data_IF_628054344037
#
_entry.id   IF_628054344037
#
_cell.length_a   1.000
_cell.length_b   1.000
_cell.length_c   1.000
_cell.angle_alpha   90.00
_cell.angle_beta   90.00
_cell.angle_gamma   90.00
#
_symmetry.space_group_name_H-M   'P 1'
#
loop_
_entity.id
_entity.type
_entity.pdbx_description
1 polymer ?
#
# COMPACT_ATOMS: atom_id res chain seq x y z
N UNK A 1 -3.98 24.99 53.34
CA UNK A 1 -4.23 25.86 52.10
C UNK A 1 -3.97 25.29 51.06
N UNK A 2 -4.06 24.59 50.59
CA UNK A 2 -3.62 23.53 49.72
C UNK A 2 -2.78 24.49 48.19
N UNK A 3 -1.54 23.56 48.34
CA UNK A 3 -0.68 24.10 47.11
C UNK A 3 -1.42 23.50 45.60
N UNK A 4 -1.46 24.31 44.31
CA UNK A 4 -2.15 24.18 43.09
C UNK A 4 -0.97 23.20 42.79
N UNK A 5 -1.81 22.31 42.21
CA UNK A 5 -0.88 21.26 41.76
C UNK A 5 -1.43 21.80 39.77
N UNK A 6 -0.30 22.71 39.02
CA UNK A 6 -0.35 22.83 37.88
C UNK A 6 -0.33 21.78 36.82
N UNK A 7 -0.95 21.34 36.14
CA UNK A 7 -0.50 19.70 35.45
C UNK A 7 0.45 19.82 35.26
N UNK A 8 1.39 18.98 35.16
CA UNK A 8 2.41 18.09 34.42
C UNK A 8 2.02 18.19 33.36
N UNK A 9 2.25 18.50 31.90
CA UNK A 9 1.33 17.76 30.72
C UNK A 9 2.13 16.76 30.51
N UNK A 10 1.88 15.38 30.11
CA UNK A 10 2.70 14.25 29.81
C UNK A 10 3.24 14.23 28.46
N UNK A 11 4.53 13.49 28.69
CA UNK A 11 5.32 13.83 27.26
C UNK A 11 4.64 13.42 25.79
N UNK A 12 3.84 12.32 25.93
CA UNK A 12 2.96 12.47 24.70
C UNK A 12 2.05 13.25 24.34
N UNK A 13 1.74 14.44 25.10
CA UNK A 13 1.16 15.91 24.62
C UNK A 13 1.88 16.64 23.86
N UNK A 14 2.96 16.73 24.72
CA UNK A 14 4.42 17.64 24.00
C UNK A 14 4.57 16.97 22.51
N UNK A 15 4.93 15.47 22.63
CA UNK A 15 4.87 15.42 21.26
C UNK A 15 4.05 15.69 19.95
N UNK A 16 2.76 15.86 20.87
CA UNK A 16 1.52 15.94 19.69
C UNK A 16 1.76 17.12 19.35
N UNK A 17 1.93 18.38 20.35
CA UNK A 17 1.53 19.72 20.07
C UNK A 17 2.91 19.98 18.88
N UNK A 18 4.34 19.15 19.35
CA UNK A 18 5.32 19.30 18.68
C UNK A 18 4.90 19.39 17.12
N UNK A 19 4.30 18.11 16.93
CA UNK A 19 3.80 17.64 15.47
C UNK A 19 2.55 19.06 14.83
N UNK A 20 1.73 18.73 15.36
CA UNK A 20 0.93 19.88 15.25
C UNK A 20 1.28 21.59 14.61
N UNK A 21 2.40 21.98 15.35
CA UNK A 21 3.09 23.14 14.88
C UNK A 21 3.83 23.08 13.81
N UNK A 22 4.18 21.85 13.29
CA UNK A 22 4.71 21.38 12.34
C UNK A 22 4.15 21.12 11.10
N UNK A 23 3.44 20.57 11.34
CA UNK A 23 1.91 20.61 10.23
C UNK A 23 1.31 21.82 9.94
N UNK A 24 1.12 22.61 10.74
CA UNK A 24 0.49 24.16 10.90
C UNK A 24 1.62 24.41 9.78
N UNK A 25 2.81 24.27 9.91
CA UNK A 25 3.98 25.17 9.42
C UNK A 25 4.01 24.82 7.85
N UNK A 26 3.75 23.13 7.40
CA UNK A 26 3.68 22.90 6.26
C UNK A 26 2.27 23.82 5.30
N UNK A 27 1.16 24.43 6.05
CA UNK A 27 0.32 25.06 5.38
C UNK A 27 0.45 26.56 5.87
N UNK A 28 1.48 26.73 5.92
CA UNK A 28 1.83 28.19 7.01
C UNK A 28 1.14 29.89 6.27
N UNK A 29 1.63 29.79 4.79
CA UNK A 29 0.79 30.82 3.71
C UNK A 29 -0.55 30.83 3.74
N UNK A 30 -1.05 29.54 4.08
CA UNK A 30 -2.48 29.75 4.17
C UNK A 30 -3.46 30.28 5.31
N UNK A 31 -4.76 30.98 4.98
CA UNK A 31 -4.73 31.57 6.38
C UNK A 31 -5.45 30.72 7.30
N UNK A 32 -5.47 31.19 8.68
CA UNK A 32 -5.59 30.39 9.75
C UNK A 32 -6.75 29.66 9.78
N UNK A 33 -7.65 30.66 9.76
CA UNK A 33 -9.16 29.43 9.68
C UNK A 33 -9.27 27.85 8.55
N UNK A 34 -8.14 28.10 7.58
CA UNK A 34 -8.44 26.91 6.64
C UNK A 34 -7.07 26.08 7.35
N UNK A 35 -6.10 26.68 7.77
CA UNK A 35 -4.99 25.49 7.75
C UNK A 35 -5.32 23.80 8.35
N UNK A 36 -6.20 24.32 9.67
CA UNK A 36 -6.97 23.22 10.04
C UNK A 36 -7.66 22.38 9.58
N UNK A 37 -8.45 22.87 8.31
CA UNK A 37 -9.62 22.40 7.34
C UNK A 37 -8.42 21.36 6.43
N UNK A 38 -7.50 22.28 5.43
CA UNK A 38 -6.85 21.80 4.84
C UNK A 38 -5.73 20.27 5.97
N UNK A 39 -5.92 20.29 6.70
CA UNK A 39 -4.48 19.73 7.30
C UNK A 39 -5.41 18.48 7.83
N UNK A 40 -7.29 18.30 8.37
CA UNK A 40 -7.86 17.64 7.91
C UNK A 40 -8.38 17.01 6.68
N UNK A 41 -8.40 17.33 6.09
CA UNK A 41 -8.49 16.83 4.63
C UNK A 41 -7.28 16.09 4.37
N UNK A 42 -6.04 16.11 4.23
CA UNK A 42 -4.88 15.36 4.25
C UNK A 42 -4.58 14.07 5.31
N UNK A 43 -4.93 14.73 6.66
CA UNK A 43 -4.68 13.68 7.68
C UNK A 43 -5.68 13.20 8.50
N UNK A 44 -7.02 13.77 7.82
CA UNK A 44 -8.33 12.85 9.15
C UNK A 44 -8.27 13.79 9.80
N UNK A 45 -9.73 13.81 10.77
CA UNK A 45 -9.82 14.17 11.90
C UNK A 45 -8.96 14.08 13.36
N UNK A 46 -7.92 13.94 13.00
CA UNK A 46 -6.91 13.35 14.40
C UNK A 46 -5.66 14.14 13.85
N UNK A 47 -5.52 14.89 12.61
CA UNK A 47 -3.89 15.78 12.04
C UNK A 47 -3.39 16.24 12.94
N UNK A 48 -3.92 16.71 14.52
CA UNK A 48 -2.82 16.96 15.53
C UNK A 48 -2.03 16.07 16.20
N UNK A 49 -2.20 14.41 16.08
CA UNK A 49 -1.70 13.29 16.83
C UNK A 49 -0.12 13.28 15.74
N UNK A 50 0.81 12.73 16.34
CA UNK A 50 2.32 12.42 15.98
C UNK A 50 2.33 11.36 15.26
N UNK A 51 1.09 10.15 14.83
CA UNK A 51 1.46 9.24 14.33
C UNK A 51 0.48 8.94 13.41
N UNK A 52 -0.14 10.24 12.98
CA UNK A 52 -1.05 10.04 12.04
C UNK A 52 -0.61 10.56 10.35
N UNK A 53 -0.34 9.67 9.52
CA UNK A 53 -0.29 9.76 8.34
C UNK A 53 -1.11 10.32 7.17
N UNK A 54 -0.17 10.94 6.03
CA UNK A 54 -1.36 11.48 4.77
C UNK A 54 -2.01 10.81 4.49
N UNK A 55 -3.56 10.94 4.05
CA UNK A 55 -4.18 10.07 2.99
C UNK A 55 -3.87 10.84 1.55
N UNK A 56 -3.79 9.37 1.21
CA UNK A 56 -3.39 8.69 -0.11
C UNK A 56 -4.43 9.18 -1.45
N UNK A 57 -5.72 9.60 -0.87
CA UNK A 57 -7.01 9.92 -1.97
C UNK A 57 -6.95 11.43 -1.96
N UNK A 58 -6.05 12.52 -1.49
CA UNK A 58 -6.01 13.59 -1.15
C UNK A 58 -5.15 14.08 -1.99
N UNK A 59 -4.38 13.89 -2.99
CA UNK A 59 -3.27 14.20 -3.89
C UNK A 59 -3.39 15.45 -4.28
N UNK A 60 -4.59 16.11 -4.66
CA UNK A 60 -4.77 17.71 -5.75
C UNK A 60 -4.37 18.63 -4.66
N UNK A 61 -5.05 18.18 -2.88
CA UNK A 61 -4.55 19.60 -1.73
C UNK A 61 -3.15 18.73 -1.18
N UNK A 62 -2.57 17.95 -1.42
CA UNK A 62 -0.94 17.81 -0.87
C UNK A 62 -1.06 18.07 -2.04
N UNK A 63 -0.55 17.74 -3.16
CA UNK A 63 0.18 18.59 -4.20
C UNK A 63 0.12 20.33 -4.26
N UNK A 64 -0.93 20.92 -3.95
CA UNK A 64 -0.91 22.45 -3.96
C UNK A 64 -0.09 22.45 -2.56
N UNK A 65 -0.20 22.13 -2.03
CA UNK A 65 0.66 22.36 -0.39
C UNK A 65 2.03 22.16 -0.84
N UNK A 66 2.60 21.56 -1.40
CA UNK A 66 4.34 21.16 -1.61
C UNK A 66 4.60 22.11 -2.41
N UNK A 67 3.57 22.61 -3.73
CA UNK A 67 3.91 23.91 -4.22
C UNK A 67 4.52 25.26 -3.76
N UNK A 68 3.99 25.31 -2.28
CA UNK A 68 3.79 26.61 -2.08
C UNK A 68 5.11 26.58 -0.95
N UNK A 69 5.35 25.57 -0.34
CA UNK A 69 6.92 25.01 0.29
C UNK A 69 7.87 24.60 -0.13
N UNK A 70 8.93 24.78 -1.20
CA UNK A 70 9.43 23.75 -1.41
C UNK A 70 10.58 23.30 -0.59
N UNK A 71 11.39 22.47 -0.61
CA UNK A 71 12.15 22.01 0.32
C UNK A 71 13.53 22.21 0.21
N UNK A 72 14.30 22.82 1.60
CA UNK A 72 15.40 23.45 1.26
C UNK A 72 16.34 23.07 2.43
N UNK A 73 17.68 22.75 2.38
CA UNK A 73 18.85 21.92 3.48
C UNK A 73 18.62 22.91 4.72
N UNK A 74 17.75 23.97 4.77
CA UNK A 74 18.04 24.91 6.23
C UNK A 74 16.93 24.87 6.76
N UNK A 75 15.74 24.16 5.98
CA UNK A 75 14.36 23.57 7.02
C UNK A 75 15.03 22.93 8.16
N UNK A 76 14.13 23.31 9.17
CA UNK A 76 13.76 22.16 10.30
C UNK A 76 13.85 20.31 9.62
N UNK A 77 14.59 19.78 10.41
CA UNK A 77 14.29 18.68 10.23
C UNK A 77 13.40 17.89 10.24
N UNK A 78 12.70 18.39 11.70
CA UNK A 78 11.01 17.28 11.43
C UNK A 78 10.58 18.01 10.23
N UNK A 79 10.08 19.21 9.63
CA UNK A 79 9.79 19.73 8.62
C UNK A 79 9.84 18.94 7.81
N UNK A 80 10.92 18.79 7.29
CA UNK A 80 11.88 18.23 6.19
C UNK A 80 10.86 16.97 6.15
N UNK A 81 10.79 16.24 7.36
CA UNK A 81 10.27 14.65 7.47
C UNK A 81 9.05 14.74 7.38
N UNK A 82 8.62 15.51 7.69
CA UNK A 82 7.06 16.05 7.40
C UNK A 82 6.71 16.16 5.67
N UNK A 83 7.37 16.86 5.22
CA UNK A 83 7.40 17.18 3.60
C UNK A 83 7.92 15.93 2.90
N UNK A 84 8.60 15.00 3.48
CA UNK A 84 8.97 13.73 2.62
C UNK A 84 7.30 12.49 3.02
N UNK A 85 7.10 12.84 4.19
CA UNK A 85 5.41 11.94 4.18
C UNK A 85 4.50 12.61 2.91
N UNK A 86 4.01 13.98 2.79
CA UNK A 86 3.10 14.05 2.24
C UNK A 86 3.94 14.04 0.44
N UNK A 87 4.90 14.08 0.25
CA UNK A 87 5.91 13.74 -1.10
C UNK A 87 5.98 11.87 -1.37
N UNK A 88 5.78 11.41 -0.50
CA UNK A 88 5.45 9.78 -0.22
C UNK A 88 4.20 9.93 -0.46
N UNK A 89 3.05 10.45 0.52
CA UNK A 89 1.69 10.09 0.15
C UNK A 89 1.43 10.67 -1.39
N UNK A 90 1.82 11.45 -2.40
CA UNK A 90 1.72 11.93 -3.53
C UNK A 90 2.38 10.75 -4.66
N UNK A 91 3.24 10.39 -4.37
CA UNK A 91 4.27 9.45 -5.21
C UNK A 91 3.66 7.99 -4.75
N UNK A 92 2.99 7.40 -3.82
CA UNK A 92 2.07 6.75 -3.44
C UNK A 92 0.79 6.40 -3.73
N UNK A 93 0.37 5.62 -5.23
CA UNK A 93 -0.17 5.19 -5.50
C UNK A 93 -0.20 3.96 -4.60
N UNK A 94 -1.26 4.01 -3.77
CA UNK A 94 -1.74 2.44 -2.69
C UNK A 94 -2.45 1.67 -4.44
N UNK A 95 -1.46 0.37 -4.57
CA UNK A 95 -1.88 -0.30 -5.17
C UNK A 95 -2.76 -1.49 -4.36
N UNK A 96 -3.38 -2.50 -5.06
CA UNK A 96 -4.14 -3.71 -5.35
C UNK A 96 -3.57 -4.65 -5.21
N UNK A 97 -2.45 -5.69 -4.14
CA UNK A 97 -1.67 -7.01 -4.70
C UNK A 97 -3.19 -7.97 -4.62
N UNK A 98 -3.27 -8.73 -5.84
CA UNK A 98 -4.17 -10.09 -6.12
C UNK A 98 -3.20 -10.99 -5.42
N UNK A 99 -3.16 -11.38 -4.62
CA UNK A 99 -2.13 -12.53 -4.32
C UNK A 99 -2.82 -13.93 -4.67
N UNK A 100 -2.38 -14.71 -5.79
CA UNK A 100 -3.00 -16.08 -5.73
C UNK A 100 -2.65 -16.86 -4.54
N UNK A 101 -3.56 -17.95 -4.32
CA UNK A 101 -3.71 -19.03 -3.37
C UNK A 101 -3.09 -20.05 -3.44
N UNK A 102 -3.32 -21.01 -4.00
CA UNK A 102 -2.39 -22.00 -4.30
C UNK A 102 -1.01 -21.98 -4.78
N UNK A 103 -0.02 -22.23 -3.68
CA UNK A 103 1.46 -22.74 -3.99
C UNK A 103 2.33 -20.93 -4.03
N UNK A 104 1.26 -19.76 -3.96
CA UNK A 104 2.00 -19.03 -3.26
C UNK A 104 1.59 -18.10 -2.00
N UNK A 105 0.21 -18.74 -1.36
CA UNK A 105 0.20 -18.43 -0.08
C UNK A 105 0.05 -19.93 1.02
N UNK A 106 -0.22 -20.69 0.67
CA UNK A 106 -0.72 -21.99 0.74
C UNK A 106 -0.22 -23.04 0.07
N UNK A 107 0.61 -24.28 0.00
CA UNK A 107 0.87 -25.54 -0.71
C UNK A 107 0.19 -26.34 0.49
N UNK A 108 -0.93 -27.44 -0.41
CA UNK A 108 -1.70 -28.59 0.08
C UNK A 108 -1.84 -28.00 1.72
N UNK A 109 -2.62 -26.89 1.25
CA UNK A 109 -2.93 -26.35 2.75
C UNK A 109 -2.06 -26.18 3.99
N UNK A 110 -1.15 -26.09 3.65
CA UNK A 110 0.44 -25.76 4.56
C UNK A 110 0.76 -24.48 4.15
N UNK A 111 0.71 -22.83 5.23
CA UNK A 111 1.23 -21.84 4.92
C UNK A 111 2.61 -21.76 4.64
N UNK A 112 2.87 -21.24 3.34
CA UNK A 112 4.39 -20.79 2.83
C UNK A 112 4.56 -20.09 3.95
N UNK A 113 5.87 -20.11 4.41
CA UNK A 113 7.04 -19.49 5.59
C UNK A 113 7.17 -17.92 5.30
N UNK A 114 6.97 -17.32 6.07
CA UNK A 114 7.15 -16.26 6.29
C UNK A 114 6.52 -14.68 5.15
N UNK A 115 5.55 -15.93 4.68
CA UNK A 115 4.39 -15.07 3.61
C UNK A 115 3.26 -14.52 4.36
N UNK A 116 3.27 -14.80 5.47
CA UNK A 116 2.48 -13.46 7.07
C UNK A 116 2.92 -12.56 7.14
N UNK A 117 4.68 -12.69 7.10
CA UNK A 117 5.45 -11.39 7.69
C UNK A 117 5.27 -10.39 6.62
N UNK A 118 5.31 -10.80 5.17
CA UNK A 118 5.67 -10.03 3.91
C UNK A 118 4.29 -9.81 3.62
N UNK A 119 3.05 -10.55 4.14
CA UNK A 119 1.72 -9.47 3.58
C UNK A 119 1.45 -8.83 5.14
N UNK A 120 1.54 -8.99 6.02
CA UNK A 120 1.37 -7.74 7.37
C UNK A 120 2.35 -6.61 7.11
N UNK A 121 3.61 -6.86 6.23
CA UNK A 121 4.25 -5.51 5.56
C UNK A 121 3.67 -4.66 4.70
N UNK A 122 2.97 -5.40 3.80
CA UNK A 122 1.85 -5.00 2.63
C UNK A 122 0.95 -4.32 3.08
N UNK A 123 0.22 -4.81 3.97
CA UNK A 123 -1.27 -4.44 4.35
C UNK A 123 -0.90 -2.95 4.84
N UNK A 124 0.16 -2.72 5.70
CA UNK A 124 0.71 -1.67 6.06
C UNK A 124 0.26 -0.13 5.10
N UNK A 125 0.57 -0.62 3.71
CA UNK A 125 0.94 0.60 2.94
C UNK A 125 -0.12 -0.05 1.46
N UNK A 126 -0.14 -1.02 1.09
CA UNK A 126 -0.93 -1.47 0.13
C UNK A 126 -2.63 -1.85 0.57
N UNK A 127 -3.26 -2.59 -0.20
CA UNK A 127 -4.40 -3.42 0.04
C UNK A 127 -3.74 -4.52 -0.63
N UNK A 128 -4.43 -5.65 0.03
CA UNK A 128 -3.60 -7.01 -0.51
C UNK A 128 -5.04 -7.95 -0.50
N UNK A 129 -5.31 -8.57 -1.38
CA UNK A 129 -6.39 -9.56 -1.37
C UNK A 129 -6.09 -10.45 -1.78
N UNK A 130 -6.74 -11.96 -1.96
CA UNK A 130 -6.75 -13.28 -2.33
C UNK A 130 -7.34 -13.67 -3.48
N UNK A 131 -6.58 -13.78 -4.36
CA UNK A 131 -7.16 -14.42 -5.85
C UNK A 131 -7.09 -15.95 -6.23
N UNK A 132 -8.62 -16.43 -6.35
CA UNK A 132 -8.35 -18.32 -6.75
C UNK A 132 -9.55 -18.46 -7.73
N UNK A 133 -8.94 -19.53 -8.36
CA UNK A 133 -9.93 -20.40 -9.39
C UNK A 133 -11.16 -21.10 -8.54
N UNK A 134 -10.81 -21.53 -7.07
CA UNK A 134 -11.39 -22.13 -5.85
C UNK A 134 -12.66 -21.01 -5.26
N UNK A 135 -13.59 -22.27 -5.31
CA UNK A 135 -14.96 -22.00 -4.63
C UNK A 135 -14.65 -20.44 -3.91
N UNK A 136 -15.13 -19.39 -3.30
CA UNK A 136 -15.08 -18.40 -2.11
C UNK A 136 -14.98 -18.82 -1.16
N UNK A 137 -16.26 -19.69 -0.53
CA UNK A 137 -16.63 -20.80 0.76
C UNK A 137 -15.47 -21.11 1.41
N UNK A 138 -14.95 -22.28 0.16
CA UNK A 138 -13.76 -23.36 0.51
C UNK A 138 -12.46 -22.49 0.50
N UNK A 139 -11.93 -21.33 -0.21
CA UNK A 139 -10.81 -20.80 -0.23
C UNK A 139 -10.71 -20.22 1.28
N UNK A 140 -12.11 -19.71 1.49
CA UNK A 140 -12.17 -19.02 2.72
C UNK A 140 -11.76 -20.05 4.10
N UNK A 141 -12.14 -20.89 3.83
CA UNK A 141 -11.63 -21.95 5.14
C UNK A 141 -10.23 -22.57 4.95
N UNK A 142 -9.93 -22.97 4.20
CA UNK A 142 -8.35 -23.19 3.58
C UNK A 142 -7.76 -22.32 4.06
N UNK A 143 -7.85 -20.87 3.68
CA UNK A 143 -6.77 -19.87 4.27
C UNK A 143 -6.96 -19.70 5.96
N UNK A 144 -8.39 -19.45 6.19
CA UNK A 144 -8.06 -19.81 7.99
C UNK A 144 -7.91 -20.92 8.72
N UNK A 145 -7.86 -21.64 8.01
CA UNK A 145 -6.77 -22.89 8.68
C UNK A 145 -5.13 -22.77 8.74
N UNK A 146 -4.97 -21.97 7.51
CA UNK A 146 -3.77 -21.58 7.20
C UNK A 146 -3.15 -19.72 8.42
N UNK A 147 -4.35 -19.39 8.96
CA UNK A 147 -4.54 -18.40 10.08
C UNK A 147 -4.53 -17.05 9.02
N UNK A 148 -4.70 -16.88 7.87
CA UNK A 148 -5.00 -15.83 6.86
C UNK A 148 -6.54 -15.47 6.82
N UNK A 149 -7.13 -15.28 7.72
CA UNK A 149 -8.42 -15.31 8.18
C UNK A 149 -8.75 -13.72 7.85
N UNK A 150 -7.88 -12.71 7.93
CA UNK A 150 -8.39 -11.15 7.42
C UNK A 150 -7.94 -10.66 5.90
N UNK A 151 -7.53 -11.73 5.74
CA UNK A 151 -7.48 -11.64 4.00
C UNK A 151 -8.81 -11.33 3.08
N UNK A 152 -9.70 -10.76 2.39
CA UNK A 152 -10.34 -10.69 1.55
C UNK A 152 -10.07 -11.72 0.55
N UNK A 153 -11.08 -12.37 0.32
CA UNK A 153 -11.04 -13.69 -0.62
C UNK A 153 -12.12 -13.55 -2.04
N UNK A 154 -11.45 -13.08 -3.32
CA UNK A 154 -12.17 -13.23 -4.40
C UNK A 154 -11.77 -15.25 -4.96
N UNK A 155 -12.77 -15.62 -4.34
CA UNK A 155 -12.77 -17.00 -5.22
C UNK A 155 -13.48 -16.88 -6.62
N UNK A 156 -13.62 -18.80 -6.94
CA UNK A 156 -14.63 -18.79 -8.52
C UNK A 156 -14.10 -17.55 -9.54
N UNK A 157 -12.64 -17.38 -9.75
CA UNK A 157 -12.37 -16.50 -10.90
C UNK A 157 -11.74 -17.42 -11.50
N UNK A 158 -12.41 -18.24 -12.27
CA UNK A 158 -12.37 -19.01 -13.27
C UNK A 158 -11.56 -17.95 -14.69
N UNK A 159 -10.82 -18.86 -15.28
CA UNK A 159 -9.68 -18.23 -16.67
C UNK A 159 -10.47 -18.19 -18.27
N UNK A 160 -12.03 -17.10 -17.60
CA UNK A 160 -13.24 -16.98 -18.42
C UNK A 160 -12.23 -15.55 -19.08
N UNK A 161 -11.07 -15.40 -20.36
CA UNK A 161 -11.01 -14.71 -21.32
C UNK A 161 -10.72 -13.35 -20.72
N UNK A 162 -10.17 -12.85 -19.88
CA UNK A 162 -9.85 -11.51 -19.68
C UNK A 162 -10.40 -11.14 -18.53
N UNK A 163 -11.69 -11.33 -17.30
CA UNK A 163 -12.46 -10.62 -16.68
C UNK A 163 -11.68 -11.31 -15.32
N UNK A 164 -10.48 -11.71 -15.25
CA UNK A 164 -10.28 -12.52 -13.90
C UNK A 164 -10.46 -11.79 -13.04
N UNK A 165 -9.45 -10.22 -12.66
CA UNK A 165 -9.41 -9.32 -11.63
C UNK A 165 -10.78 -8.01 -11.90
N UNK A 166 -11.90 -8.59 -12.63
CA UNK A 166 -13.32 -7.57 -12.75
C UNK A 166 -13.90 -7.38 -11.39
N UNK A 167 -13.70 -8.50 -10.85
CA UNK A 167 -14.67 -8.33 -9.73
C UNK A 167 -13.94 -7.83 -8.28
N UNK A 168 -12.65 -7.63 -8.85
CA UNK A 168 -11.76 -6.67 -7.29
C UNK A 168 -11.94 -5.00 -7.74
N UNK A 169 -11.74 -5.11 -8.95
CA UNK A 169 -11.53 -3.75 -9.63
C UNK A 169 -12.93 -3.30 -8.88
N UNK A 170 -13.86 -3.98 -9.48
CA UNK A 170 -15.71 -3.41 -8.95
C UNK A 170 -15.51 -3.06 -7.87
N UNK A 171 -15.64 -3.80 -6.64
CA UNK A 171 -15.76 -4.37 -5.28
C UNK A 171 -14.82 -2.73 -4.81
N UNK A 172 -13.64 -2.55 -5.38
CA UNK A 172 -12.67 -1.03 -5.01
C UNK A 172 -13.21 0.20 -5.42
N UNK A 173 -14.09 0.14 -6.73
CA UNK A 173 -14.86 1.00 -7.38
C UNK A 173 -13.55 1.60 -8.40
N UNK A 174 -12.54 1.08 -9.07
CA UNK A 174 -11.54 1.34 -9.83
C UNK A 174 -11.71 1.44 -11.13
N UNK A 175 -11.65 2.71 -11.51
CA UNK A 175 -12.07 3.33 -12.87
C UNK A 175 -10.80 2.51 -13.80
N UNK A 176 -9.75 2.62 -14.05
CA UNK A 176 -8.53 2.26 -14.09
C UNK A 176 -7.96 1.09 -13.08
N UNK A 177 -8.07 -0.42 -13.83
CA UNK A 177 -7.50 -1.12 -12.93
C UNK A 177 -6.30 -1.59 -12.97
N UNK A 178 -6.00 -1.16 -14.04
CA UNK A 178 -4.09 -1.16 -14.62
C UNK A 178 -3.46 -0.57 -13.72
N UNK A 179 -3.99 0.74 -12.98
CA UNK A 179 -3.07 2.06 -12.48
C UNK A 179 -3.03 1.40 -10.97
N UNK A 180 -4.10 0.60 -10.60
CA UNK A 180 -4.41 0.29 -9.27
C UNK A 180 -3.97 -1.14 -8.84
N UNK A 181 -4.75 -2.23 -9.46
CA UNK A 181 -4.38 -3.23 -9.11
C UNK A 181 -2.70 -4.09 -9.65
N UNK A 182 -2.03 -5.08 -8.73
CA UNK A 182 -0.82 -5.96 -9.09
C UNK A 182 -1.57 -7.54 -9.06
N UNK A 183 -1.67 -7.92 -9.97
CA UNK A 183 -1.64 -9.19 -10.06
C UNK A 183 -0.38 -9.74 -9.59
N UNK A 184 -0.18 -11.02 -8.65
CA UNK A 184 1.11 -11.79 -8.22
C UNK A 184 1.09 -13.36 -8.61
N UNK A 185 1.67 -14.15 -8.63
CA UNK A 185 1.76 -15.60 -8.94
C UNK A 185 2.50 -16.18 -9.59
N UNK A 186 2.91 -17.79 -9.25
CA UNK A 186 3.92 -18.64 -9.45
C UNK A 186 3.96 -19.50 -10.53
N UNK A 187 2.89 -19.44 -11.23
CA UNK A 187 2.21 -20.24 -12.41
C UNK A 187 2.26 -19.07 -13.75
N UNK A 188 2.74 -19.65 -14.68
CA UNK A 188 2.17 -18.86 -16.02
C UNK A 188 0.64 -18.40 -16.38
N UNK A 189 0.28 -19.92 -15.47
CA UNK A 189 -1.85 -19.75 -16.12
C UNK A 189 -1.92 -18.63 -15.38
N UNK A 190 -1.32 -17.97 -14.39
CA UNK A 190 -1.80 -16.74 -13.80
C UNK A 190 -1.75 -15.32 -14.43
N UNK A 191 -1.12 -15.05 -15.61
CA UNK A 191 -0.77 -14.38 -16.25
C UNK A 191 -2.18 -14.03 -16.80
N UNK A 192 -2.42 -12.58 -16.47
CA UNK A 192 -4.05 -11.94 -17.19
C UNK A 192 -3.90 -12.11 -18.20
N UNK A 193 -5.13 -13.02 -19.03
CA UNK A 193 -5.37 -12.41 -20.53
C UNK A 193 -5.66 -11.46 -21.03
N UNK A 194 -6.47 -10.15 -19.91
CA UNK A 194 -6.58 -9.12 -20.03
C UNK A 194 -5.03 -7.76 -19.85
N UNK A 195 -4.62 -7.39 -20.98
CA UNK A 195 -3.13 -7.14 -21.27
C UNK A 195 -3.06 -5.51 -20.40
N UNK A 196 -3.55 -5.37 -19.45
CA UNK A 196 -3.57 -4.07 -18.34
C UNK A 196 -2.80 -4.00 -17.42
N UNK A 197 -3.19 -4.70 -16.07
CA UNK A 197 -2.54 -4.88 -14.92
C UNK A 197 -1.51 -5.64 -15.02
N UNK A 198 -0.41 -4.90 -14.01
CA UNK A 198 0.76 -4.81 -13.69
C UNK A 198 0.98 -6.70 -12.90
N UNK A 199 1.99 -7.76 -13.41
CA UNK A 199 1.44 -8.93 -13.00
C UNK A 199 3.27 -9.19 -12.29
N UNK A 200 3.08 -9.62 -11.34
CA UNK A 200 4.59 -10.46 -10.44
C UNK A 200 4.75 -11.56 -10.68
N UNK A 201 5.50 -12.19 -11.78
CA UNK A 201 5.65 -13.73 -11.53
C UNK A 201 6.58 -14.32 -10.61
N UNK A 202 6.69 -14.97 -9.61
CA UNK A 202 7.62 -15.42 -8.85
C UNK A 202 7.98 -16.56 -9.21
N UNK A 203 8.88 -16.85 -10.40
CA UNK A 203 9.86 -18.25 -10.49
C UNK A 203 10.61 -18.29 -10.08
N UNK A 204 10.54 -19.03 -8.88
CA UNK A 204 11.72 -18.98 -7.37
C UNK A 204 11.21 -20.23 -6.85
N UNK A 205 11.91 -20.93 -6.35
CA UNK A 205 11.55 -22.11 -5.07
C UNK A 205 10.66 -21.53 -3.66
N UNK A 206 9.81 -22.32 -3.74
CA UNK A 206 8.53 -21.95 -2.54
C UNK A 206 8.94 -21.30 -1.67
N UNK A 207 10.93 -21.77 -1.04
CA UNK A 207 11.23 -21.40 0.25
C UNK A 207 11.73 -20.06 0.22
N UNK A 208 11.83 -19.21 -1.43
CA UNK A 208 12.45 -18.18 -2.00
C UNK A 208 11.35 -16.90 -2.02
N UNK A 209 9.75 -17.36 -1.97
CA UNK A 209 8.55 -16.50 -2.22
C UNK A 209 8.26 -15.67 -1.94
N UNK A 210 8.58 -15.86 -0.25
CA UNK A 210 8.33 -14.38 0.74
C UNK A 210 9.47 -13.24 0.21
N UNK A 211 10.97 -14.01 0.01
CA UNK A 211 11.91 -12.31 -0.13
C UNK A 211 11.73 -12.09 -1.56
N UNK A 212 11.23 -13.05 -2.81
CA UNK A 212 10.51 -12.74 -4.08
C UNK A 212 9.61 -11.96 -4.49
N UNK A 213 8.97 -11.89 -3.34
CA UNK A 213 7.33 -10.72 -3.02
C UNK A 213 8.02 -9.44 -2.66
N UNK A 214 8.65 -10.03 -1.93
CA UNK A 214 9.41 -8.44 -0.76
C UNK A 214 10.14 -7.41 -2.09
N UNK A 215 10.99 -8.13 -2.71
CA UNK A 215 11.85 -7.51 -3.99
C UNK A 215 11.13 -7.26 -4.67
N UNK A 216 10.10 -7.79 -5.55
CA UNK A 216 9.15 -7.42 -6.61
C UNK A 216 8.14 -6.28 -6.12
N UNK A 217 7.65 -6.12 -5.17
CA UNK A 217 7.01 -4.97 -4.58
C UNK A 217 8.02 -3.43 -4.62
N UNK A 218 9.09 -4.12 -4.29
CA UNK A 218 10.01 -2.92 -4.01
C UNK A 218 10.48 -2.56 -4.82
N UNK A 219 10.17 -3.20 -5.97
CA UNK A 219 10.91 -2.67 -7.09
C UNK A 219 9.49 -2.06 -7.94
N UNK A 220 8.91 -2.41 -7.83
CA UNK A 220 7.14 -1.74 -8.26
C UNK A 220 6.75 -0.03 -7.77
N UNK A 221 7.63 -0.24 -6.48
CA UNK A 221 7.33 1.05 -5.77
C UNK A 221 8.05 2.59 -6.04
N UNK A 222 9.23 1.93 -6.90
CA UNK A 222 10.62 2.57 -6.90
C UNK A 222 10.11 3.15 -8.04
N UNK A 223 9.93 2.86 -9.41
CA UNK A 223 9.47 3.30 -10.89
C UNK A 223 8.60 3.93 -11.19
N UNK A 224 8.04 5.56 -11.68
CA UNK A 224 7.06 6.07 -12.15
C UNK A 224 6.42 5.19 -13.31
N UNK A 225 5.19 4.17 -13.26
CA UNK A 225 4.96 3.09 -14.75
C UNK A 225 5.18 4.12 -15.93
N UNK A 226 5.82 3.86 -16.55
CA UNK A 226 5.79 4.26 -18.38
C UNK A 226 6.52 3.01 -18.71
N UNK A 227 5.77 2.23 -20.01
CA UNK A 227 5.60 1.09 -20.28
C UNK A 227 7.08 0.25 -20.25
N UNK A 228 7.29 -0.91 -19.64
CA UNK A 228 8.14 -1.74 -20.27
C UNK A 228 9.66 -1.59 -20.11
N UNK A 229 10.34 -2.49 -19.45
CA UNK A 229 11.65 -2.81 -20.01
C UNK A 229 11.66 -4.58 -19.47
N UNK A 230 12.44 -5.08 -20.50
CA UNK A 230 12.97 -6.58 -20.74
C UNK A 230 14.58 -6.37 -20.34
N UNK A 231 14.88 -6.77 -18.78
CA UNK A 231 15.99 -7.47 -18.80
C UNK A 231 16.22 -8.94 -18.39
N UNK A 232 17.00 -10.02 -19.50
CA UNK A 232 17.19 -11.10 -19.13
C UNK A 232 18.71 -11.20 -18.67
N UNK A 233 18.39 -11.37 -17.19
CA UNK A 233 19.81 -12.60 -16.58
C UNK A 233 18.92 -13.02 -15.73
N UNK A 234 20.14 -14.39 -15.38
CA UNK A 234 19.27 -15.77 -14.64
C UNK A 234 19.06 -15.43 -13.00
N UNK A 235 18.11 -15.97 -12.38
CA UNK A 235 17.88 -15.67 -11.02
C UNK A 235 16.90 -14.48 -10.84
N UNK A 236 16.19 -14.08 -11.15
CA UNK A 236 15.47 -12.42 -10.99
C UNK A 236 13.86 -12.92 -10.95
N UNK A 237 13.20 -12.23 -9.90
CA UNK A 237 11.71 -11.94 -9.67
C UNK A 237 11.26 -11.74 -11.08
N UNK A 238 10.15 -11.95 -11.95
CA UNK A 238 10.23 -11.60 -13.58
C UNK A 238 8.85 -10.88 -13.01
N UNK A 239 8.72 -9.44 -13.79
CA UNK A 239 7.66 -8.80 -14.05
C UNK A 239 6.91 -8.86 -15.11
N UNK A 240 5.94 -9.55 -15.74
CA UNK A 240 5.88 -9.93 -16.92
C UNK A 240 4.40 -9.42 -17.63
N UNK A 241 3.80 -9.18 -18.40
CA UNK A 241 2.76 -9.08 -19.21
C UNK A 241 2.40 -10.26 -19.93
N UNK A 242 0.87 -10.66 -20.43
CA UNK A 242 0.74 -11.67 -21.33
C UNK A 242 0.53 -11.01 -22.41
N UNK A 243 0.88 -12.01 -23.79
CA UNK A 243 0.90 -11.63 -24.95
C UNK A 243 0.01 -10.92 -25.69
#
# INVERSE_FOLDING_TARGET
>A
MTLNVTRECSLSEQVDELYEKIRIQVVKDMPSNERRDVLKQIYGPRWNRAGVLPRTGKSDVIQKVLQFYPLSDDMNPLLREEYRRLQNALAYQRKTFCLDMDGLLIEKHVPIDGMKEIIGQLKIRHAVVVTTAAPTAEAREMLGKAGYDDLLVFGDLKDARGKKYLPVASYFGYSRPEDRLVAVGHSTSDSPADISIPFIYLDVPQHQLASALKAGVASLEKKPYKGFEIENSSNEVKVSKAA
#
